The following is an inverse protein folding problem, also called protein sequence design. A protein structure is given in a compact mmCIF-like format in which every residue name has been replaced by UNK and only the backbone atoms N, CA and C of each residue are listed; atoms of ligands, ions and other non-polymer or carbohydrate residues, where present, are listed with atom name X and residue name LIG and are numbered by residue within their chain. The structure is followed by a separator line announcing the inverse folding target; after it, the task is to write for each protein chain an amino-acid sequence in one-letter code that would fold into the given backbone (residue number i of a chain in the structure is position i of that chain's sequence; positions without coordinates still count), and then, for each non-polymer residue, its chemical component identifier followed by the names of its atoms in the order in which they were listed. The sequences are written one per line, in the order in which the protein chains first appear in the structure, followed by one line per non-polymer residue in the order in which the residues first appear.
data_IF_709734733542
#
_entry.id   IF_709734733542
#
_cell.length_a   1.000
_cell.length_b   1.000
_cell.length_c   1.000
_cell.angle_alpha   90.00
_cell.angle_beta   90.00
_cell.angle_gamma   90.00
#
_symmetry.space_group_name_H-M   'P 1'
#
loop_
_entity.id
_entity.type
_entity.pdbx_description
1 polymer ?
#
# COMPACT_ATOMS: atom_id res chain seq x y z
N UNK A 1 30.53 16.78 -2.15
CA UNK A 1 30.28 15.33 -1.59
C UNK A 1 30.59 16.38 0.24
N UNK A 2 29.68 16.43 0.60
CA UNK A 2 29.99 17.31 2.30
C UNK A 2 30.77 16.20 2.79
N UNK A 3 32.04 16.93 3.48
CA UNK A 3 33.05 16.37 3.99
C UNK A 3 32.43 15.91 5.49
N UNK A 4 31.06 16.62 5.71
CA UNK A 4 30.53 16.24 7.27
C UNK A 4 29.51 15.49 7.22
N UNK A 5 28.84 14.55 6.55
CA UNK A 5 27.61 13.83 6.74
C UNK A 5 28.44 12.57 6.94
N UNK A 6 28.29 11.95 8.25
CA UNK A 6 28.58 10.18 8.17
C UNK A 6 27.47 9.67 8.45
N UNK A 7 27.90 8.43 7.32
CA UNK A 7 26.90 7.73 6.89
C UNK A 7 26.53 6.81 7.82
N UNK A 8 24.98 6.75 8.26
CA UNK A 8 24.58 6.16 9.45
C UNK A 8 24.74 4.65 9.53
N UNK A 9 24.55 3.89 10.31
CA UNK A 9 24.62 2.36 10.11
C UNK A 9 23.41 1.56 9.95
N UNK A 10 23.34 0.82 9.56
CA UNK A 10 22.38 -0.23 9.28
C UNK A 10 21.58 -0.14 9.56
N UNK A 11 21.79 -0.41 10.87
CA UNK A 11 20.14 -0.66 12.63
C UNK A 11 19.78 0.72 12.06
N UNK A 12 20.87 1.84 12.36
CA UNK A 12 20.21 3.46 12.20
C UNK A 12 19.33 3.52 11.72
N UNK A 13 19.38 3.56 10.08
CA UNK A 13 18.88 3.68 9.19
C UNK A 13 17.63 2.92 8.92
N UNK A 14 17.32 1.84 9.48
CA UNK A 14 16.55 0.63 9.57
C UNK A 14 15.43 1.48 10.44
N UNK A 15 15.17 1.78 11.80
CA UNK A 15 14.69 2.30 12.59
C UNK A 15 14.30 3.57 12.22
N UNK A 16 14.99 4.47 11.21
CA UNK A 16 14.66 5.78 10.87
C UNK A 16 13.57 5.55 9.82
N UNK A 17 13.89 4.38 8.57
CA UNK A 17 12.53 3.90 7.79
C UNK A 17 11.57 3.39 8.47
N UNK A 18 11.25 2.42 9.43
CA UNK A 18 10.37 2.06 10.22
C UNK A 18 9.34 3.43 10.32
N UNK A 19 10.02 4.13 11.21
CA UNK A 19 9.44 5.44 11.74
C UNK A 19 9.09 5.71 10.83
N UNK A 20 9.75 6.54 9.69
CA UNK A 20 9.21 7.11 8.56
C UNK A 20 8.12 6.49 8.03
N UNK A 21 7.71 5.31 7.83
CA UNK A 21 6.71 4.07 7.19
C UNK A 21 5.70 4.27 8.28
N UNK A 22 5.88 4.39 9.33
CA UNK A 22 4.82 4.13 10.40
C UNK A 22 4.08 5.70 10.43
N UNK A 23 4.45 6.55 10.27
CA UNK A 23 4.06 8.06 10.15
C UNK A 23 3.43 8.42 8.63
N UNK A 24 3.79 7.73 7.81
CA UNK A 24 3.09 7.80 6.37
C UNK A 24 1.58 6.72 6.87
N UNK A 25 2.05 5.38 7.20
CA UNK A 25 0.98 4.64 7.29
C UNK A 25 -0.23 5.52 8.21
N UNK A 26 -0.08 6.02 9.45
CA UNK A 26 -1.11 7.03 9.70
C UNK A 26 -1.85 7.99 9.14
N UNK A 27 -0.84 8.88 8.03
CA UNK A 27 -1.12 10.00 7.32
C UNK A 27 -2.41 9.47 6.27
N UNK A 28 -1.64 8.26 5.19
CA UNK A 28 -2.38 7.68 4.25
C UNK A 28 -3.56 6.68 5.36
N UNK A 29 -3.45 6.82 6.42
CA UNK A 29 -5.28 5.99 7.13
C UNK A 29 -5.99 7.34 7.40
N UNK A 30 -5.65 8.48 7.79
CA UNK A 30 -6.26 9.66 8.26
C UNK A 30 -6.85 10.05 6.68
N UNK A 31 -6.30 10.12 5.93
CA UNK A 31 -6.53 10.46 4.73
C UNK A 31 -7.98 9.29 3.97
N UNK A 32 -7.97 7.78 4.12
CA UNK A 32 -8.49 7.18 3.76
C UNK A 32 -10.17 7.38 4.77
N UNK A 33 -9.97 7.38 6.09
CA UNK A 33 -10.94 7.83 6.89
C UNK A 33 -12.15 9.20 6.47
N UNK A 34 -11.37 9.73 5.49
CA UNK A 34 -12.05 10.69 4.96
C UNK A 34 -12.43 11.40 3.66
N UNK A 35 -11.92 9.97 3.19
CA UNK A 35 -12.72 9.58 1.75
C UNK A 35 -14.06 9.41 1.64
N UNK A 36 -14.46 9.99 0.60
CA UNK A 36 -16.16 10.08 0.08
C UNK A 36 -16.40 8.24 -0.17
N UNK A 37 -15.48 7.80 -1.65
CA UNK A 37 -15.56 6.25 -1.79
C UNK A 37 -14.29 5.70 -2.47
N UNK A 38 -13.98 5.08 -2.52
CA UNK A 38 -12.35 4.50 -2.72
C UNK A 38 -12.57 3.39 -3.49
N UNK A 39 -12.23 3.17 -4.61
CA UNK A 39 -11.51 2.53 -5.82
C UNK A 39 -10.28 1.47 -5.43
N UNK A 40 -10.26 0.50 -5.66
CA UNK A 40 -8.76 -0.32 -5.37
C UNK A 40 -8.33 -0.95 -6.84
N UNK A 41 -7.23 -0.91 -7.13
CA UNK A 41 -6.78 -1.50 -8.65
C UNK A 41 -5.65 -2.20 -7.91
N UNK A 42 -5.80 -3.09 -8.09
CA UNK A 42 -5.17 -4.46 -7.96
C UNK A 42 -4.19 -4.48 -9.29
N UNK A 43 -3.10 -4.92 -9.35
CA UNK A 43 -1.98 -5.16 -10.18
C UNK A 43 -0.66 -6.76 -9.45
N UNK A 44 -1.05 -7.48 -10.71
CA UNK A 44 -0.42 -8.61 -10.10
C UNK A 44 0.90 -9.25 -11.25
N UNK A 45 2.09 -8.60 -10.91
CA UNK A 45 3.25 -9.74 -12.14
C UNK A 45 3.92 -9.80 -11.52
N UNK A 46 4.93 -10.92 -12.85
CA UNK A 46 5.84 -11.75 -12.18
C UNK A 46 7.11 -11.13 -12.85
N UNK A 47 8.33 -11.22 -12.10
CA UNK A 47 9.63 -11.32 -12.36
C UNK A 47 9.83 -11.88 -13.85
N UNK A 48 11.18 -11.16 -14.63
CA UNK A 48 11.47 -11.84 -15.69
C UNK A 48 11.80 -12.89 -15.41
N UNK A 49 11.83 -14.16 -15.99
CA UNK A 49 12.17 -15.82 -15.69
C UNK A 49 11.72 -16.60 -14.43
N UNK A 50 10.35 -16.16 -14.17
CA UNK A 50 9.18 -16.07 -13.46
C UNK A 50 9.51 -16.44 -11.77
N UNK A 51 11.34 -16.25 -11.00
CA UNK A 51 11.36 -16.46 -9.88
C UNK A 51 10.73 -15.74 -8.41
N UNK A 52 9.87 -14.70 -9.03
CA UNK A 52 9.17 -14.12 -7.90
C UNK A 52 8.07 -13.74 -8.69
N UNK A 53 6.84 -13.75 -7.94
CA UNK A 53 5.51 -12.38 -8.28
C UNK A 53 4.76 -12.23 -7.36
N UNK A 54 4.48 -10.77 -7.39
CA UNK A 54 4.19 -9.31 -6.48
C UNK A 54 2.45 -9.22 -6.67
N UNK A 55 1.90 -9.17 -5.71
CA UNK A 55 0.53 -7.96 -5.90
C UNK A 55 0.88 -6.82 -5.23
N UNK A 56 0.57 -5.37 -6.10
CA UNK A 56 0.60 -4.04 -5.89
C UNK A 56 -1.14 -3.61 -6.06
N UNK A 57 -1.06 -3.40 -4.71
CA UNK A 57 -2.47 -2.63 -4.53
C UNK A 57 -2.79 -1.47 -4.26
N UNK A 58 -3.28 -0.17 -5.28
CA UNK A 58 -3.34 1.17 -5.01
C UNK A 58 -5.04 1.84 -5.20
N UNK A 59 -5.13 2.41 -3.91
CA UNK A 59 -6.53 3.12 -3.90
C UNK A 59 -6.51 4.85 -4.60
N UNK A 60 -7.23 4.82 -5.26
CA UNK A 60 -8.08 5.83 -5.54
C UNK A 60 -9.14 6.75 -4.90
N UNK A 61 -9.00 6.98 -4.77
CA UNK A 61 -10.21 8.45 -3.51
C UNK A 61 -10.33 9.52 -3.70
N UNK A 62 -11.54 10.44 -2.83
CA UNK A 62 -11.43 11.57 -3.00
C UNK A 62 -11.84 12.35 -1.72
N UNK A 63 -10.97 13.26 -1.23
CA UNK A 63 -11.06 13.86 0.01
C UNK A 63 -11.77 14.90 -0.24
N UNK A 64 -13.20 15.19 0.63
CA UNK A 64 -14.04 16.60 0.76
C UNK A 64 -12.88 18.23 1.42
N UNK A 65 -12.53 17.67 2.43
CA UNK A 65 -11.85 18.60 3.37
C UNK A 65 -10.94 19.53 2.69
N UNK A 66 -10.39 18.59 1.91
CA UNK A 66 -9.01 19.42 0.60
C UNK A 66 -9.42 19.46 -0.77
N UNK A 67 -10.34 18.69 -1.21
CA UNK A 67 -10.96 19.21 -2.47
C UNK A 67 -10.18 18.52 -3.29
N UNK A 68 -9.39 17.01 -3.47
CA UNK A 68 -8.36 16.23 -3.80
C UNK A 68 -8.56 15.37 -3.97
N UNK A 69 -8.23 14.55 -5.37
CA UNK A 69 -8.28 13.54 -5.51
C UNK A 69 -6.60 13.01 -5.21
N UNK A 70 -6.99 11.66 -4.44
CA UNK A 70 -5.64 10.56 -4.32
C UNK A 70 -5.33 9.24 -5.12
N UNK A 71 -4.21 9.05 -4.82
CA UNK A 71 -3.80 7.90 -5.82
C UNK A 71 -2.54 6.74 -5.25
N UNK A 72 -2.76 6.12 -4.16
CA UNK A 72 -1.91 6.24 -3.02
C UNK A 72 -1.25 4.74 -3.25
N UNK A 73 -0.51 4.06 -3.48
CA UNK A 73 -0.34 2.61 -2.78
C UNK A 73 -0.55 1.80 -1.73
N UNK A 74 -1.25 1.00 -0.93
CA UNK A 74 -1.46 0.49 -0.02
C UNK A 74 -1.04 -0.64 0.51
N UNK A 75 -0.36 -1.56 -0.50
CA UNK A 75 0.14 -3.14 -0.25
C UNK A 75 1.02 -3.15 -1.60
N UNK A 76 2.24 -3.70 -1.29
CA UNK A 76 2.58 -4.15 -1.82
C UNK A 76 3.53 -5.63 -1.44
N UNK A 77 2.92 -6.26 -1.90
CA UNK A 77 3.27 -8.06 -1.52
C UNK A 77 3.47 -8.99 -2.47
N UNK A 78 4.88 -9.81 -1.95
CA UNK A 78 5.02 -11.06 -2.20
C UNK A 78 3.89 -12.12 -2.57
N UNK A 79 3.66 -12.34 -3.98
CA UNK A 79 2.46 -13.34 -3.81
C UNK A 79 3.16 -14.38 -4.69
N UNK A 80 3.77 -15.77 -4.03
CA UNK A 80 3.66 -16.98 -4.42
C UNK A 80 2.56 -17.87 -5.37
N UNK A 81 3.16 -18.65 -5.90
CA UNK A 81 1.74 -19.92 -6.05
C UNK A 81 1.23 -20.60 -5.01
N UNK A 82 -0.10 -20.84 -5.24
CA UNK A 82 -0.67 -20.56 -6.56
C UNK A 82 -1.08 -19.68 -6.26
N UNK A 83 -1.58 -19.07 -7.59
CA UNK A 83 -2.04 -17.78 -8.23
C UNK A 83 -3.72 -18.03 -8.70
N UNK A 84 -4.11 -18.41 -7.76
CA UNK A 84 -5.47 -18.79 -7.87
C UNK A 84 -6.76 -17.77 -7.25
N UNK A 85 -7.99 -17.32 -7.74
CA UNK A 85 -8.79 -16.46 -6.98
C UNK A 85 -9.42 -16.49 -6.16
N UNK A 86 -8.93 -17.74 -5.43
CA UNK A 86 -9.55 -17.84 -3.37
C UNK A 86 -8.05 -16.87 -3.13
N UNK A 87 -6.90 -17.29 -3.11
CA UNK A 87 -5.79 -16.74 -2.66
C UNK A 87 -5.51 -15.05 -3.03
N UNK A 88 -6.07 -14.12 -4.33
CA UNK A 88 -5.79 -13.65 -4.67
C UNK A 88 -6.94 -12.62 -4.08
N UNK A 89 -8.39 -12.93 -3.84
CA UNK A 89 -9.08 -12.87 -2.46
C UNK A 89 -9.09 -12.95 -1.16
N UNK A 90 -8.31 -13.84 -0.72
CA UNK A 90 -7.99 -13.93 0.74
C UNK A 90 -6.95 -12.36 1.04
N UNK A 91 -5.95 -12.03 0.25
CA UNK A 91 -4.77 -11.43 0.03
C UNK A 91 -5.83 -9.96 0.23
N UNK A 92 -6.52 -9.64 -0.74
CA UNK A 92 -7.37 -8.70 -1.04
C UNK A 92 -8.18 -7.92 0.63
N UNK A 93 -8.47 -8.94 1.04
CA UNK A 93 -9.75 -9.65 2.06
C UNK A 93 -8.73 -8.64 3.03
N UNK A 94 -7.59 -9.40 3.66
CA UNK A 94 -6.53 -9.03 4.26
C UNK A 94 -6.19 -7.45 4.17
N UNK A 95 -5.95 -6.91 3.18
CA UNK A 95 -5.57 -5.45 2.59
C UNK A 95 -6.55 -4.58 2.99
N UNK A 96 -7.66 -4.80 2.74
CA UNK A 96 -9.05 -4.07 2.92
C UNK A 96 -8.98 -4.47 4.64
N UNK A 97 -9.39 -4.92 5.24
CA UNK A 97 -9.69 -5.38 6.90
C UNK A 97 -8.19 -4.86 7.29
N UNK A 98 -6.87 -4.91 7.09
CA UNK A 98 -5.60 -4.23 7.82
C UNK A 98 -5.85 -2.78 7.58
N UNK A 99 -6.45 -1.97 6.46
CA UNK A 99 -6.52 -0.48 6.64
C UNK A 99 -7.79 -0.02 6.87
N UNK A 100 -9.01 -1.05 7.35
CA UNK A 100 -10.52 -0.49 8.04
C UNK A 100 -11.21 -0.14 7.11
N UNK A 101 -11.27 -0.82 5.61
CA UNK A 101 -11.77 -0.13 4.40
C UNK A 101 -13.49 -0.34 4.38
N UNK A 102 -14.06 0.57 4.28
CA UNK A 102 -16.06 0.11 4.29
C UNK A 102 -16.30 -0.68 3.22
N UNK A 103 -16.33 -2.06 3.37
CA UNK A 103 -16.96 -2.83 2.17
C UNK A 103 -17.34 -2.53 0.98
N UNK A 104 -18.66 -1.27 1.72
CA UNK A 104 -19.86 -0.92 0.68
C UNK A 104 -19.19 -0.03 -0.50
N UNK A 105 -18.18 0.83 0.03
CA UNK A 105 -17.64 1.53 -0.81
C UNK A 105 -16.24 1.35 -1.73
N UNK A 106 -15.90 -0.02 -2.03
CA UNK A 106 -15.11 -0.63 -3.03
C UNK A 106 -16.03 -0.93 -4.12
N UNK A 107 -15.80 -0.08 -4.96
CA UNK A 107 -16.38 -0.69 -6.05
C UNK A 107 -15.14 -0.84 -7.10
N UNK A 108 -15.27 -2.40 -7.65
CA UNK A 108 -14.90 -3.18 -8.43
C UNK A 108 -14.90 -2.60 -9.76
N UNK A 109 -13.32 -2.18 -10.08
CA UNK A 109 -13.19 -1.48 -11.64
C UNK A 109 -12.84 -2.66 -12.82
#
# INVERSE_FOLDING_TARGET
MDCIYEIPHRKKLGEAIDKVCSQLKENIQAKLNNAVAISLCADIWSKPGMSASFLGVTAHFFTLNSNKRHSICIALKRFPSPHNGTRITELLQNIVDRWELPRKSCLEC
#
